data_IF_685812594405
#
_entry.id   IF_685812594405
#
_cell.length_a   1.000
_cell.length_b   1.000
_cell.length_c   1.000
_cell.angle_alpha   90.00
_cell.angle_beta   90.00
_cell.angle_gamma   90.00
#
_symmetry.space_group_name_H-M   'P 1'
#
loop_
_entity.id
_entity.type
_entity.pdbx_description
1 polymer ?
#
# COMPACT_ATOMS: atom_id res chain seq x y z
N UNK A 1 24.50 9.80 -39.62
CA UNK A 1 24.10 9.66 -38.31
C UNK A 1 24.77 10.15 -37.55
N UNK A 2 25.74 10.51 -37.27
CA UNK A 2 26.04 11.74 -36.22
C UNK A 2 25.96 12.92 -35.91
N UNK A 3 25.60 13.88 -37.12
CA UNK A 3 25.38 14.75 -37.17
C UNK A 3 24.12 15.19 -37.07
N UNK A 4 23.00 14.39 -37.71
CA UNK A 4 21.60 14.73 -37.70
C UNK A 4 20.92 14.43 -36.63
N UNK A 5 21.76 13.64 -35.65
CA UNK A 5 21.18 13.18 -34.41
C UNK A 5 21.93 13.95 -32.91
N UNK A 6 23.06 14.94 -33.52
CA UNK A 6 22.99 16.22 -32.81
C UNK A 6 22.34 17.18 -33.33
N UNK A 7 21.43 17.40 -34.53
CA UNK A 7 20.92 18.44 -34.93
C UNK A 7 19.47 18.12 -34.11
N UNK A 8 18.78 16.91 -34.11
CA UNK A 8 17.49 16.79 -33.62
C UNK A 8 18.19 17.01 -32.16
N UNK A 9 19.05 16.38 -31.43
CA UNK A 9 19.13 16.94 -30.03
C UNK A 9 18.75 18.01 -29.43
N UNK A 10 19.66 18.94 -30.33
CA UNK A 10 19.68 20.55 -30.45
C UNK A 10 18.19 20.95 -30.61
N UNK A 11 17.22 20.62 -31.69
CA UNK A 11 16.00 20.82 -31.66
C UNK A 11 15.27 20.63 -30.37
N UNK A 12 15.70 19.46 -30.10
CA UNK A 12 14.75 19.09 -28.92
C UNK A 12 14.67 19.73 -27.46
N UNK A 13 15.93 20.19 -27.47
CA UNK A 13 16.64 21.01 -26.11
C UNK A 13 16.03 21.95 -26.48
N UNK A 14 15.97 22.65 -27.41
CA UNK A 14 15.24 24.28 -27.59
C UNK A 14 13.61 24.03 -27.53
N UNK A 15 12.86 23.43 -28.04
CA UNK A 15 11.82 23.15 -27.62
C UNK A 15 11.03 22.92 -26.10
N UNK A 16 11.73 22.07 -25.53
CA UNK A 16 11.87 21.87 -24.23
C UNK A 16 12.30 22.99 -23.34
N UNK A 17 12.95 23.73 -23.64
CA UNK A 17 13.12 25.35 -22.85
C UNK A 17 12.30 26.77 -22.66
N UNK A 18 11.78 26.78 -24.43
CA UNK A 18 10.96 27.11 -25.25
C UNK A 18 9.46 26.72 -24.55
N UNK A 19 8.99 25.37 -24.25
CA UNK A 19 7.94 24.98 -23.49
C UNK A 19 7.57 25.26 -21.76
N UNK A 20 8.69 24.79 -21.23
CA UNK A 20 9.53 25.43 -19.92
C UNK A 20 9.35 26.72 -19.56
N UNK A 21 9.55 27.32 -20.12
CA UNK A 21 9.37 29.02 -19.98
C UNK A 21 8.18 29.38 -19.79
N UNK A 22 7.18 29.06 -20.46
CA UNK A 22 5.60 28.91 -20.35
C UNK A 22 4.50 28.13 -19.50
N UNK A 23 5.51 27.34 -19.69
CA UNK A 23 4.80 26.34 -18.13
C UNK A 23 4.60 26.92 -16.85
N UNK A 24 3.58 26.47 -16.00
CA UNK A 24 3.38 26.96 -14.63
C UNK A 24 4.58 25.53 -13.76
N UNK A 25 4.44 24.46 -14.06
CA UNK A 25 4.82 23.72 -13.92
C UNK A 25 5.46 22.69 -14.81
N UNK A 26 6.89 22.08 -14.69
CA UNK A 26 8.06 21.58 -15.42
C UNK A 26 8.39 20.58 -14.57
N UNK A 27 8.58 19.16 -14.74
CA UNK A 27 8.63 17.82 -14.81
C UNK A 27 9.54 17.24 -15.55
N UNK A 28 10.66 16.87 -15.35
CA UNK A 28 12.11 16.30 -15.94
C UNK A 28 11.26 14.81 -15.00
N UNK A 29 11.17 14.08 -15.93
CA UNK A 29 11.52 12.43 -15.88
C UNK A 29 13.20 11.85 -16.19
N UNK A 30 13.67 11.44 -15.11
CA UNK A 30 14.67 10.70 -15.70
C UNK A 30 14.67 9.45 -14.63
N UNK A 31 15.11 8.42 -15.83
CA UNK A 31 14.83 6.69 -15.24
C UNK A 31 13.26 6.71 -14.77
N UNK A 32 12.26 6.97 -15.20
CA UNK A 32 10.82 7.19 -14.71
C UNK A 32 10.55 7.89 -13.19
N UNK A 33 11.26 8.39 -12.78
CA UNK A 33 11.87 8.96 -11.28
C UNK A 33 11.32 10.61 -12.01
N UNK A 34 10.23 11.47 -11.47
CA UNK A 34 9.97 12.63 -11.46
C UNK A 34 11.15 13.64 -10.84
N UNK A 35 11.17 14.88 -11.31
CA UNK A 35 11.66 15.49 -11.30
C UNK A 35 11.23 17.03 -10.94
N UNK A 36 10.39 18.35 -9.90
CA UNK A 36 10.28 19.48 -10.35
C UNK A 36 11.39 20.32 -10.34
N UNK A 37 11.14 20.84 -11.69
CA UNK A 37 12.26 21.90 -12.27
C UNK A 37 11.74 23.28 -12.03
N UNK A 38 9.77 23.39 -12.06
CA UNK A 38 9.71 24.36 -11.98
C UNK A 38 8.47 24.35 -10.97
N UNK A 39 7.69 25.25 -10.45
CA UNK A 39 6.74 25.33 -9.96
C UNK A 39 6.45 24.27 -8.70
N UNK A 40 5.32 23.98 -8.31
CA UNK A 40 4.81 22.66 -7.17
C UNK A 40 4.26 21.41 -8.30
N UNK A 41 4.53 20.97 -7.84
CA UNK A 41 3.66 19.45 -8.31
C UNK A 41 2.32 19.67 -7.79
N UNK A 42 1.86 19.64 -6.85
CA UNK A 42 0.49 20.02 -6.17
C UNK A 42 -0.45 20.84 -6.97
N UNK A 43 0.27 21.87 -7.51
CA UNK A 43 -0.19 22.81 -9.00
C UNK A 43 -0.39 22.44 -10.35
N UNK A 44 -0.32 20.87 -10.87
CA UNK A 44 -0.25 20.42 -12.06
C UNK A 44 -1.33 19.68 -12.45
N UNK A 45 -1.80 20.22 -13.20
CA UNK A 45 -3.49 18.99 -13.98
C UNK A 45 -3.54 17.74 -13.35
N UNK A 46 -4.17 17.73 -12.97
CA UNK A 46 -4.43 16.03 -12.53
C UNK A 46 -4.21 14.96 -13.64
N UNK A 47 -3.87 14.61 -14.23
CA UNK A 47 -3.76 13.28 -15.40
C UNK A 47 -2.21 13.81 -15.93
N UNK A 48 -1.33 15.07 -15.48
CA UNK A 48 0.08 15.36 -15.89
C UNK A 48 0.78 14.28 -15.70
N UNK A 49 1.28 13.29 -15.10
CA UNK A 49 1.53 12.53 -14.58
C UNK A 49 1.22 11.19 -16.06
N UNK A 50 1.58 10.98 -16.85
CA UNK A 50 1.56 9.93 -18.07
C UNK A 50 1.47 8.59 -16.98
N UNK A 51 0.78 7.57 -17.82
CA UNK A 51 1.08 6.06 -17.26
C UNK A 51 1.80 5.75 -17.53
N UNK A 52 2.48 5.57 -16.64
CA UNK A 52 3.77 4.93 -16.04
C UNK A 52 4.83 5.82 -15.09
N UNK A 53 3.81 6.86 -14.76
CA UNK A 53 5.00 7.75 -13.75
C UNK A 53 5.28 7.02 -12.50
N UNK A 54 5.91 6.75 -11.37
CA UNK A 54 5.96 6.53 -10.53
C UNK A 54 4.68 7.07 -9.07
N UNK A 55 4.52 5.83 -8.71
CA UNK A 55 3.57 6.20 -7.65
C UNK A 55 3.82 6.06 -6.27
N UNK A 56 3.53 7.29 -5.78
CA UNK A 56 4.13 6.88 -4.29
C UNK A 56 2.85 5.90 -3.74
N UNK A 57 3.47 4.85 -2.60
CA UNK A 57 2.59 3.98 -1.99
C UNK A 57 2.69 3.83 -0.79
N UNK A 58 1.73 4.18 0.37
CA UNK A 58 1.49 4.11 1.84
C UNK A 58 1.03 2.88 2.02
N UNK A 59 1.20 1.97 2.76
CA UNK A 59 0.39 0.94 3.46
C UNK A 59 0.71 1.19 5.13
N UNK A 60 -0.91 1.62 5.52
CA UNK A 60 -1.28 1.32 6.68
C UNK A 60 -1.71 0.22 7.42
N UNK A 61 -0.79 -0.10 8.26
CA UNK A 61 -2.07 -1.50 9.06
C UNK A 61 -3.36 -1.12 10.07
N UNK A 62 -4.39 -1.96 10.00
CA UNK A 62 -5.46 -1.17 10.49
C UNK A 62 -4.68 -1.18 12.35
N UNK A 63 -5.60 -0.44 13.14
CA UNK A 63 -4.98 -0.01 14.72
C UNK A 63 -5.92 -1.51 14.96
N UNK A 64 -5.34 -1.20 16.14
CA UNK A 64 -5.72 -3.19 17.55
C UNK A 64 -7.27 -2.72 17.41
N UNK A 65 -7.19 -4.33 17.41
CA UNK A 65 -9.05 -4.85 17.75
C UNK A 65 -8.64 -5.74 18.73
N UNK A 66 -10.17 -6.32 19.40
CA UNK A 66 -9.59 -7.03 20.36
C UNK A 66 -9.26 -8.40 20.27
N UNK A 67 -9.21 -9.06 18.92
CA UNK A 67 -8.57 -9.87 18.35
C UNK A 67 -6.94 -10.12 18.63
N UNK A 68 -6.35 -8.69 17.90
CA UNK A 68 -5.30 -8.09 17.42
C UNK A 68 -4.25 -8.30 19.25
N UNK A 69 -5.06 -7.77 20.15
CA UNK A 69 -4.94 -7.62 21.69
C UNK A 69 -4.79 -8.57 22.24
N UNK A 70 -5.58 -9.58 21.83
CA UNK A 70 -5.62 -11.18 22.40
C UNK A 70 -4.85 -12.29 21.57
N UNK A 71 -4.19 -11.66 20.94
CA UNK A 71 -2.92 -12.72 19.53
C UNK A 71 -3.70 -13.67 18.90
N UNK A 72 -4.86 -13.63 18.35
CA UNK A 72 -6.44 -14.50 17.77
C UNK A 72 -6.03 -13.54 16.33
N UNK A 73 -6.03 -15.50 15.43
CA UNK A 73 -6.02 -15.11 13.85
C UNK A 73 -7.49 -14.21 13.38
N UNK A 74 -7.50 -12.57 13.33
CA UNK A 74 -8.77 -12.51 12.98
C UNK A 74 -8.31 -11.77 11.30
N UNK A 75 -8.88 -12.60 10.54
CA UNK A 75 -8.54 -13.00 8.66
C UNK A 75 -9.82 -12.26 7.56
N UNK A 76 -10.19 -12.32 6.89
CA UNK A 76 -11.10 -12.28 6.10
C UNK A 76 -12.67 -12.42 6.82
N UNK A 77 -12.70 -13.79 7.49
CA UNK A 77 -13.62 -14.07 8.11
C UNK A 77 -14.25 -13.38 8.89
N UNK A 78 -13.45 -12.54 9.78
CA UNK A 78 -13.38 -11.74 11.17
C UNK A 78 -13.42 -10.82 11.03
N UNK A 79 -15.20 -9.75 10.76
CA UNK A 79 -15.08 -8.62 10.53
C UNK A 79 -15.47 -7.88 11.93
N UNK A 80 -14.18 -7.39 12.90
CA UNK A 80 -14.23 -6.79 14.08
C UNK A 80 -13.94 -5.63 13.56
N UNK A 81 -14.32 -4.55 14.85
CA UNK A 81 -14.61 -2.97 14.59
C UNK A 81 -13.15 -2.88 15.69
N UNK A 82 -12.09 -1.31 15.89
CA UNK A 82 -11.39 -1.67 16.25
C UNK A 82 -11.60 -1.78 18.10
N UNK A 83 -10.63 -1.41 18.86
CA UNK A 83 -10.68 -1.80 20.26
C UNK A 83 -11.13 -0.23 20.58
N UNK A 84 -11.56 0.26 21.90
CA UNK A 84 -11.34 1.78 22.74
C UNK A 84 -9.68 1.98 22.82
N UNK A 85 -8.77 0.55 23.38
CA UNK A 85 -7.09 1.49 22.85
C UNK A 85 -6.68 1.50 21.67
N UNK A 86 -6.92 0.35 20.90
CA UNK A 86 -6.67 0.68 19.16
C UNK A 86 -7.46 2.39 18.90
N UNK A 87 -8.60 2.62 19.01
CA UNK A 87 -8.73 4.10 18.43
C UNK A 87 -8.05 5.04 19.14
N UNK A 88 -7.78 5.11 20.09
CA UNK A 88 -6.95 6.46 21.08
C UNK A 88 -5.62 6.26 20.94
N UNK A 89 -4.67 5.05 21.06
CA UNK A 89 -3.57 5.02 19.75
C UNK A 89 -3.42 5.53 18.53
N UNK A 90 -4.58 5.41 17.65
CA UNK A 90 -5.17 5.96 16.39
C UNK A 90 -4.45 7.65 16.43
N UNK A 91 -5.80 7.78 17.23
CA UNK A 91 -5.87 9.22 17.94
C UNK A 91 -4.24 10.07 17.96
N UNK A 92 -3.47 9.32 18.64
CA UNK A 92 -2.37 10.10 19.06
C UNK A 92 -1.33 9.97 17.69
N UNK A 93 -1.90 9.10 16.70
CA UNK A 93 -1.21 9.13 15.59
C UNK A 93 -1.73 10.37 14.38
N UNK A 94 -2.90 10.34 14.35
CA UNK A 94 -3.43 11.66 13.64
C UNK A 94 -2.95 12.51 13.71
N UNK A 95 -2.21 12.96 12.39
CA UNK A 95 -1.98 14.30 12.00
C UNK A 95 -3.06 14.65 10.41
N UNK A 96 -3.49 15.62 10.44
CA UNK A 96 -3.97 16.47 9.25
C UNK A 96 -3.63 16.50 7.79
N UNK A 97 -3.78 15.89 7.62
CA UNK A 97 -3.11 14.75 6.13
C UNK A 97 -3.85 15.33 4.96
N UNK A 98 -3.46 15.98 3.82
CA UNK A 98 -3.93 16.11 2.71
C UNK A 98 -4.04 14.71 1.89
N UNK A 99 -5.23 13.80 2.42
CA UNK A 99 -5.29 12.85 1.27
C UNK A 99 -6.74 13.09 0.58
N UNK A 100 -6.95 13.27 -0.27
CA UNK A 100 -7.99 12.98 -0.76
C UNK A 100 -8.90 11.86 -0.92
N UNK A 101 -7.84 10.77 -0.79
CA UNK A 101 -8.57 9.66 -1.40
C UNK A 101 -7.76 8.37 -0.20
N UNK A 102 -8.35 7.47 0.15
CA UNK A 102 -7.92 5.93 1.10
C UNK A 102 -8.47 5.01 0.53
N UNK A 103 -7.79 3.99 -0.27
CA UNK A 103 -8.14 2.56 -0.28
C UNK A 103 -8.24 1.54 1.24
N UNK A 104 -9.22 1.22 1.55
CA UNK A 104 -9.39 0.13 2.66
C UNK A 104 -9.93 -1.16 1.89
N UNK A 105 -9.62 -2.03 2.66
CA UNK A 105 -10.06 -3.29 2.40
C UNK A 105 -11.64 -3.73 2.69
N UNK A 106 -11.96 -2.33 2.76
CA UNK A 106 -13.75 -2.46 3.12
C UNK A 106 -14.25 -3.33 4.33
N UNK A 107 -13.46 -3.60 5.32
CA UNK A 107 -13.47 -4.26 6.62
C UNK A 107 -13.76 -3.23 7.82
N UNK A 108 -14.14 -3.38 8.61
CA UNK A 108 -14.50 -2.11 9.95
C UNK A 108 -13.63 -1.87 10.45
N UNK A 109 -12.25 -2.49 10.87
CA UNK A 109 -11.19 -2.33 11.20
C UNK A 109 -10.16 -1.11 10.34
N UNK A 110 -10.08 -1.67 9.05
CA UNK A 110 -9.55 -0.65 8.13
C UNK A 110 -10.38 0.70 7.70
N UNK A 111 -11.48 0.84 7.95
CA UNK A 111 -12.32 1.79 7.28
C UNK A 111 -12.49 2.71 8.70
N UNK A 112 -12.51 2.16 9.87
CA UNK A 112 -12.11 3.12 11.28
C UNK A 112 -11.16 3.51 11.35
N UNK A 113 -10.04 2.91 11.16
CA UNK A 113 -8.50 3.33 11.00
C UNK A 113 -8.88 4.36 9.94
N UNK A 114 -8.80 4.51 8.31
CA UNK A 114 -8.49 4.76 7.79
C UNK A 114 -9.54 6.82 8.32
N UNK A 115 -10.72 6.73 9.02
CA UNK A 115 -11.96 7.82 9.12
C UNK A 115 -10.84 8.49 10.23
N UNK A 116 -10.25 7.82 11.03
CA UNK A 116 -9.38 8.32 12.06
C UNK A 116 -8.51 9.08 11.75
N UNK A 117 -7.43 8.31 10.90
CA UNK A 117 -6.28 9.11 10.62
C UNK A 117 -6.24 9.67 9.45
N UNK A 118 -7.55 9.66 8.48
CA UNK A 118 -7.72 10.70 7.19
C UNK A 118 -9.03 11.02 7.18
N UNK A 119 -9.36 12.21 8.13
CA UNK A 119 -11.00 12.08 8.30
C UNK A 119 -11.17 12.88 6.85
N UNK A 120 -10.51 13.33 6.29
CA UNK A 120 -11.09 14.18 5.11
C UNK A 120 -11.42 13.83 4.02
N UNK A 121 -10.77 11.99 4.20
CA UNK A 121 -10.45 11.60 2.72
C UNK A 121 -11.96 10.94 2.15
N UNK A 122 -12.17 10.48 0.92
CA UNK A 122 -12.87 9.66 0.13
C UNK A 122 -12.34 8.22 0.47
N UNK A 123 -13.17 7.04 1.07
CA UNK A 123 -12.76 5.94 1.16
C UNK A 123 -13.74 5.29 0.33
N UNK A 124 -12.37 4.39 -0.52
CA UNK A 124 -12.74 3.86 -1.34
C UNK A 124 -12.47 2.25 -1.00
N UNK A 125 -13.51 1.34 -0.91
CA UNK A 125 -13.00 -0.44 -0.95
C UNK A 125 -12.99 -1.11 -1.64
N UNK A 126 -11.99 -2.10 -1.18
CA UNK A 126 -11.07 -2.59 -2.29
C UNK A 126 -11.24 -3.98 -1.88
N UNK A 127 -11.88 -4.70 -1.98
CA UNK A 127 -12.08 -6.63 -0.82
C UNK A 127 -11.55 -7.33 -1.38
N UNK A 128 -10.05 -6.93 -2.51
CA UNK A 128 -9.44 -7.86 -2.70
C UNK A 128 -7.76 -7.53 -2.17
N UNK A 129 -8.26 -6.82 -0.83
CA UNK A 129 -7.25 -6.39 -0.31
C UNK A 129 -7.28 -6.85 1.32
N UNK A 130 -8.39 -7.17 1.56
CA UNK A 130 -8.85 -8.16 3.22
C UNK A 130 -8.04 -8.61 2.94
N UNK A 131 -7.76 -9.23 4.75
CA UNK A 131 -6.42 -10.54 5.05
C UNK A 131 -6.84 -11.70 4.94
N UNK A 132 -5.92 -12.74 5.22
CA UNK A 132 -5.69 -14.01 4.34
C UNK A 132 -7.09 -14.61 5.46
N UNK A 133 -7.74 -15.58 4.87
CA UNK A 133 -9.23 -16.25 5.24
C UNK A 133 -8.47 -17.62 6.22
N UNK A 134 -8.07 -17.41 7.36
CA UNK A 134 -7.85 -18.30 8.06
C UNK A 134 -8.84 -19.46 8.53
N UNK A 135 -9.94 -19.34 8.04
CA UNK A 135 -10.86 -20.66 7.93
C UNK A 135 -10.91 -21.11 9.19
N UNK A 136 -10.68 -22.73 9.23
CA UNK A 136 -11.24 -23.04 11.12
C UNK A 136 -10.36 -22.57 11.86
N UNK A 137 -9.30 -21.56 11.48
CA UNK A 137 -8.42 -21.52 12.74
C UNK A 137 -8.88 -19.69 13.10
N UNK A 138 -9.90 -19.44 12.38
CA UNK A 138 -10.33 -17.90 12.88
C UNK A 138 -11.11 -17.73 14.42
N UNK A 139 -10.60 -16.42 14.93
CA UNK A 139 -10.94 -16.10 16.37
C UNK A 139 -10.18 -16.80 17.27
N UNK A 140 -9.44 -18.00 16.91
CA UNK A 140 -8.74 -18.57 17.76
C UNK A 140 -6.57 -18.16 17.80
N UNK A 141 -6.31 -18.34 18.84
CA UNK A 141 -4.42 -18.06 18.91
C UNK A 141 -4.07 -19.35 19.03
N UNK A 142 -2.75 -19.29 18.49
CA UNK A 142 -1.63 -19.69 18.61
C UNK A 142 -1.68 -21.12 19.71
N UNK A 143 -1.98 -20.23 21.01
CA UNK A 143 -1.93 -21.22 22.17
C UNK A 143 -2.71 -22.49 22.39
N UNK A 144 -4.49 -21.83 21.54
CA UNK A 144 -5.34 -22.61 21.29
C UNK A 144 -5.53 -23.65 19.98
N UNK A 145 -4.71 -23.53 19.42
CA UNK A 145 -4.70 -24.05 18.13
C UNK A 145 -3.42 -25.17 18.15
N UNK A 146 -2.66 -25.13 19.13
CA UNK A 146 -1.10 -26.03 19.01
C UNK A 146 -1.22 -27.58 19.43
N UNK A 147 -2.31 -27.90 19.44
CA UNK A 147 -2.54 -29.25 19.54
C UNK A 147 -3.68 -30.11 17.82
N UNK A 148 -4.37 -29.13 17.81
CA UNK A 148 -4.37 -29.37 16.54
C UNK A 148 -3.65 -29.50 15.44
N UNK A 149 -3.88 -30.77 15.00
CA UNK A 149 -2.98 -31.25 13.67
C UNK A 149 -2.34 -30.31 12.79
N UNK A 150 -4.07 -30.46 12.29
CA UNK A 150 -3.98 -29.14 10.63
C UNK A 150 -3.53 -28.17 11.33
N UNK A 151 -3.75 -27.26 12.31
CA UNK A 151 -2.59 -26.55 12.86
C UNK A 151 -1.08 -26.51 12.73
N UNK A 152 -0.61 -27.50 13.01
CA UNK A 152 0.96 -27.63 13.25
C UNK A 152 0.96 -27.94 11.90
N UNK A 153 0.60 -28.73 11.35
CA UNK A 153 1.00 -29.11 9.76
C UNK A 153 0.99 -27.68 9.11
N UNK A 154 0.02 -26.91 9.07
CA UNK A 154 -0.09 -25.63 8.41
C UNK A 154 1.52 -24.76 8.81
N UNK A 155 1.53 -24.32 9.96
CA UNK A 155 2.81 -23.65 10.79
C UNK A 155 3.84 -24.25 9.81
N UNK A 156 4.35 -25.77 10.34
CA UNK A 156 5.15 -26.42 9.52
C UNK A 156 6.05 -26.38 8.35
N UNK A 157 4.71 -25.97 7.49
CA UNK A 157 4.57 -25.74 5.85
C UNK A 157 5.11 -24.62 5.89
N UNK A 158 5.47 -23.63 6.99
CA UNK A 158 5.80 -22.02 6.51
C UNK A 158 4.56 -21.23 6.20
N UNK A 159 3.19 -21.70 6.49
CA UNK A 159 2.20 -21.60 5.81
C UNK A 159 1.49 -21.35 4.41
N UNK A 160 2.29 -22.16 4.26
CA UNK A 160 2.42 -22.04 2.43
C UNK A 160 1.29 -22.88 1.82
N UNK A 161 0.79 -24.35 3.19
CA UNK A 161 -0.66 -24.62 2.68
C UNK A 161 -1.91 -24.06 3.43
N UNK A 162 -2.80 -24.81 2.60
CA UNK A 162 -4.52 -23.95 2.77
C UNK A 162 -4.39 -24.23 4.21
N UNK A 163 -5.28 -22.92 4.87
CA UNK A 163 -6.10 -22.92 6.05
C UNK A 163 -7.12 -24.23 5.42
N UNK A 164 -7.86 -24.97 6.56
CA UNK A 164 -8.87 -25.62 6.56
C UNK A 164 -10.36 -24.69 6.29
N UNK A 165 -10.95 -24.93 5.14
CA UNK A 165 -11.58 -23.69 4.79
C UNK A 165 -11.47 -22.69 4.53
N UNK A 166 -10.12 -22.43 4.45
CA UNK A 166 -9.56 -20.70 4.27
C UNK A 166 -8.62 -20.92 3.28
N UNK A 167 -8.44 -19.69 3.31
CA UNK A 167 -7.32 -19.75 2.17
C UNK A 167 -5.49 -20.49 2.45
N UNK A 168 -4.87 -20.85 0.80
CA UNK A 168 -3.31 -20.69 0.94
C UNK A 168 -2.75 -19.26 0.65
N UNK A 169 -1.26 -19.59 1.54
CA UNK A 169 -0.54 -17.97 1.35
C UNK A 169 -0.32 -17.84 -0.18
N UNK A 170 -0.59 -18.79 -1.13
CA UNK A 170 -0.23 -18.50 -2.60
C UNK A 170 -1.36 -17.91 -3.41
N UNK A 171 -2.69 -18.33 -3.02
CA UNK A 171 -3.72 -17.88 -3.18
C UNK A 171 -4.35 -16.62 -2.63
N UNK A 172 -3.99 -16.32 -1.35
CA UNK A 172 -4.14 -14.86 -1.27
C UNK A 172 -3.18 -14.30 -1.44
N UNK A 173 -2.04 -14.32 -1.19
CA UNK A 173 -0.87 -13.24 -2.33
C UNK A 173 -1.51 -13.28 -3.63
N UNK A 174 -1.84 -13.92 -4.47
CA UNK A 174 -2.17 -13.34 -5.73
C UNK A 174 -3.04 -12.81 -6.00
N UNK A 175 -4.11 -13.04 -5.06
CA UNK A 175 -5.33 -11.88 -4.80
C UNK A 175 -4.83 -10.61 -4.67
N UNK A 176 -4.04 -10.60 -3.42
CA UNK A 176 -3.65 -9.24 -3.07
C UNK A 176 -3.01 -8.37 -3.93
N UNK A 177 -1.92 -9.02 -4.69
CA UNK A 177 -1.27 -8.21 -5.71
C UNK A 177 -1.78 -8.31 -6.72
N UNK A 178 -2.94 -8.99 -7.31
CA UNK A 178 -3.94 -8.41 -8.80
C UNK A 178 -4.69 -7.11 -8.10
N UNK A 179 -5.44 -7.16 -6.83
CA UNK A 179 -6.17 -6.21 -6.52
C UNK A 179 -5.24 -4.82 -5.97
N UNK A 180 -3.88 -4.69 -5.44
CA UNK A 180 -3.03 -3.68 -5.55
C UNK A 180 -2.88 -3.63 -6.71
N UNK A 181 -2.83 -4.02 -7.94
CA UNK A 181 -2.02 -3.42 -9.23
C UNK A 181 -3.57 -2.70 -9.45
N UNK A 182 -4.40 -3.29 -9.48
CA UNK A 182 -5.61 -2.35 -10.40
C UNK A 182 -5.96 -1.22 -10.09
N UNK A 183 -5.75 -0.98 -7.96
CA UNK A 183 -6.24 0.26 -7.53
C UNK A 183 -4.79 1.37 -7.65
N UNK A 184 -3.38 0.41 -7.81
CA UNK A 184 -2.54 1.96 -8.43
C UNK A 184 -2.84 2.07 -9.89
N UNK A 185 -3.43 1.28 -10.51
CA UNK A 185 -3.72 1.80 -11.83
C UNK A 185 -5.12 2.78 -11.76
N UNK A 186 -6.08 2.38 -11.54
CA UNK A 186 -6.87 3.48 -11.10
C UNK A 186 -6.57 4.76 -10.54
N UNK A 187 -5.82 4.97 -9.34
CA UNK A 187 -5.14 6.05 -9.26
C UNK A 187 -4.59 6.74 -10.36
N UNK A 188 -3.54 5.90 -10.82
CA UNK A 188 -2.92 6.69 -11.92
C UNK A 188 -3.69 7.53 -13.06
N UNK A 189 -4.34 6.60 -12.80
CA UNK A 189 -5.75 6.95 -14.29
C UNK A 189 -6.45 8.51 -14.17
N UNK A 190 -6.40 8.79 -12.42
CA UNK A 190 -7.01 9.37 -12.23
C UNK A 190 -5.94 10.66 -11.99
N UNK A 191 -4.81 10.39 -12.06
CA UNK A 191 -3.69 11.64 -12.05
C UNK A 191 -3.24 11.82 -10.60
N UNK A 192 -3.11 10.88 -9.45
CA UNK A 192 -2.86 11.04 -9.06
C UNK A 192 -1.13 10.31 -8.58
N UNK A 193 -0.88 11.21 -7.97
CA UNK A 193 1.21 11.09 -7.45
C UNK A 193 1.25 10.23 -6.13
N UNK A 194 0.29 10.08 -5.50
CA UNK A 194 -0.03 9.18 -4.35
C UNK A 194 -1.00 7.97 -4.22
N UNK A 195 -1.19 7.04 -3.47
CA UNK A 195 -1.78 6.11 -3.29
C UNK A 195 -1.99 5.34 -1.76
N UNK A 196 -2.60 5.88 -1.08
CA UNK A 196 -2.55 5.45 0.61
C UNK A 196 -3.74 4.28 0.46
N UNK A 197 -3.08 3.08 1.09
CA UNK A 197 -3.74 1.98 1.29
C UNK A 197 -3.96 1.50 3.05
N UNK A 198 -5.04 1.55 3.75
CA UNK A 198 -5.97 1.11 4.89
C UNK A 198 -5.65 -0.42 5.28
N UNK A 199 -5.06 -1.24 5.30
CA UNK A 199 -4.33 -2.86 4.93
C UNK A 199 -4.50 -3.66 6.12
N UNK A 200 -4.24 -5.28 5.87
CA UNK A 200 -3.73 -5.63 7.22
C UNK A 200 -2.06 -6.14 7.22
N UNK A 201 -2.10 -6.62 8.46
CA UNK A 201 -0.48 -7.20 8.13
C UNK A 201 0.13 -8.16 7.42
N UNK A 202 -0.77 -9.45 7.00
CA UNK A 202 -0.67 -9.73 5.78
C UNK A 202 -0.52 -9.51 4.86
N UNK A 203 -1.78 -8.72 4.38
CA UNK A 203 -1.36 -7.80 3.31
C UNK A 203 -0.35 -6.87 2.66
N UNK A 204 0.30 -6.48 3.69
CA UNK A 204 1.60 -5.90 3.85
C UNK A 204 2.34 -6.80 3.63
N UNK A 205 2.90 -7.58 4.25
CA UNK A 205 3.91 -8.79 4.03
C UNK A 205 3.41 -9.54 2.75
N UNK A 206 2.38 -9.69 1.98
CA UNK A 206 2.26 -10.74 0.74
C UNK A 206 2.93 -9.74 -0.22
N UNK A 207 2.62 -8.35 -0.45
CA UNK A 207 2.80 -7.29 -0.96
C UNK A 207 4.24 -6.61 -0.94
N UNK A 208 4.99 -6.72 -0.06
CA UNK A 208 6.37 -6.30 0.43
C UNK A 208 6.96 -7.48 -0.25
N UNK A 209 6.71 -8.08 0.39
CA UNK A 209 7.68 -9.75 -0.06
C UNK A 209 7.38 -10.06 -1.57
N UNK A 210 6.31 -10.09 -1.93
CA UNK A 210 6.55 -10.52 -3.63
C UNK A 210 6.68 -9.20 -4.75
N UNK A 211 6.68 -8.18 -4.23
CA UNK A 211 6.96 -6.66 -5.04
C UNK A 211 7.93 -6.11 -5.01
N UNK A 212 8.88 -6.10 -3.46
CA UNK A 212 9.88 -5.63 -3.32
C UNK A 212 11.25 -5.64 -4.22
N UNK A 213 12.21 -4.71 -4.31
CA UNK A 213 13.28 -5.02 -4.72
C UNK A 213 13.57 -3.69 -4.42
N UNK A 214 15.29 -4.09 -3.38
CA UNK A 214 15.35 -5.62 -3.05
C UNK A 214 14.60 -6.50 -2.20
N UNK A 215 14.86 -7.67 -3.02
CA UNK A 215 13.43 -8.82 -2.18
C UNK A 215 13.29 -8.80 -0.81
N UNK A 216 12.28 -9.11 -0.52
CA UNK A 216 12.52 -8.83 1.40
C UNK A 216 11.45 -10.53 1.47
N UNK A 217 11.65 -10.57 2.61
CA UNK A 217 11.03 -12.24 3.10
C UNK A 217 9.77 -11.96 3.98
N UNK A 218 9.27 -12.59 3.46
CA UNK A 218 7.80 -12.60 4.29
C UNK A 218 7.29 -12.21 5.17
N UNK A 219 8.49 -13.24 6.61
CA UNK A 219 8.22 -13.21 7.78
C UNK A 219 9.28 -12.08 8.32
N UNK A 220 10.37 -11.33 8.09
CA UNK A 220 11.31 -10.25 7.86
C UNK A 220 9.99 -9.04 7.64
N UNK A 221 8.81 -8.74 7.11
CA UNK A 221 8.16 -7.70 7.70
C UNK A 221 7.67 -8.17 8.58
N UNK A 222 7.62 -6.40 9.62
CA UNK A 222 6.72 -6.34 10.79
C UNK A 222 6.25 -5.24 10.68
N UNK A 223 4.72 -4.69 10.82
CA UNK A 223 4.09 -4.07 10.74
C UNK A 223 3.23 -3.31 12.38
N UNK A 224 3.10 -2.68 13.22
CA UNK A 224 2.55 -2.80 14.41
C UNK A 224 0.93 -2.28 14.08
N UNK A 225 0.25 -2.38 14.71
CA UNK A 225 -1.32 -2.01 14.53
C UNK A 225 -1.06 0.12 14.41
N UNK A 226 -1.57 0.40 12.99
CA UNK A 226 -1.32 1.89 12.88
C UNK A 226 0.04 2.12 12.38
N UNK A 227 1.02 0.94 12.43
CA UNK A 227 2.24 1.09 11.50
C UNK A 227 2.18 1.35 10.26
N UNK A 228 3.38 1.78 9.49
CA UNK A 228 3.29 1.96 7.84
C UNK A 228 4.30 1.87 7.21
N UNK A 229 3.96 1.66 5.50
CA UNK A 229 5.51 1.37 5.41
C UNK A 229 5.36 2.16 3.70
N UNK A 230 5.61 3.31 3.43
CA UNK A 230 6.39 3.56 2.19
C UNK A 230 7.30 3.13 1.39
N UNK A 231 6.20 3.37 -0.29
CA UNK A 231 7.40 2.89 -0.98
C UNK A 231 6.89 3.44 -2.35
N UNK A 232 7.56 3.43 -3.41
CA UNK A 232 7.49 3.74 -4.63
C UNK A 232 6.98 2.81 -5.59
N UNK A 233 5.85 2.54 -6.44
CA UNK A 233 5.52 1.93 -7.39
C UNK A 233 5.99 2.10 -8.51
N UNK A 234 6.48 1.63 -9.55
CA UNK A 234 7.12 1.86 -10.87
C UNK A 234 5.77 1.36 -11.72
N UNK A 235 5.18 0.44 -11.54
CA UNK A 235 4.20 -0.41 -12.74
C UNK A 235 4.27 -1.35 -12.57
N UNK A 236 5.33 -1.92 -11.99
CA UNK A 236 6.44 -3.70 -11.41
C UNK A 236 6.66 -3.98 -10.53
N UNK A 237 7.21 -3.24 -9.83
CA UNK A 237 7.83 -3.35 -8.20
C UNK A 237 8.08 -2.29 -7.39
N UNK A 238 8.25 -2.42 -5.98
CA UNK A 238 7.81 -1.57 -4.95
C UNK A 238 9.16 -1.31 -4.93
N UNK A 239 9.63 -0.16 -5.31
CA UNK A 239 11.06 0.78 -4.99
C UNK A 239 11.00 1.25 -3.34
N UNK A 240 12.46 1.37 -2.99
CA UNK A 240 12.94 2.61 -1.85
C UNK A 240 11.92 2.08 -0.47
N UNK A 241 11.42 0.69 -0.55
CA UNK A 241 10.91 0.54 0.45
C UNK A 241 11.11 0.53 2.01
N UNK A 242 10.68 1.59 2.90
CA UNK A 242 10.67 2.15 4.09
C UNK A 242 9.96 1.90 5.22
N UNK A 243 9.90 1.72 6.56
CA UNK A 243 9.03 1.99 7.38
C UNK A 243 8.71 3.43 7.04
N UNK A 244 7.23 3.56 7.42
CA UNK A 244 6.73 5.21 7.52
C UNK A 244 6.44 5.68 8.52
N UNK A 245 7.29 6.77 9.09
CA UNK A 245 6.69 7.28 10.87
C UNK A 245 5.42 8.30 9.93
N UNK A 246 4.99 8.70 11.38
CA UNK A 246 3.58 9.54 11.05
C UNK A 246 4.19 11.06 10.89
N UNK A 247 5.47 10.92 10.33
CA UNK A 247 5.71 12.22 9.80
C UNK A 247 5.57 12.16 7.82
N UNK A 248 6.04 10.84 7.74
CA UNK A 248 6.05 10.47 6.34
C UNK A 248 5.22 10.24 5.33
N UNK A 249 3.78 10.42 6.04
CA UNK A 249 2.14 10.15 4.83
C UNK A 249 2.04 11.67 5.71
N UNK A 250 2.79 12.51 5.88
CA UNK A 250 2.85 14.19 5.77
C UNK A 250 2.94 14.67 3.90
#
# INVERSE_FOLDING_TARGET
MRAEEAQWRERAGRLGCALAARADVVVRMTCGIPQVIKGNLADAPRGTLGAGAPLEVIFVRHGATAGTEDHRYSGAGTDEPLSSAGERALRDLACDRDVFRVITSGMARTDQTARILFPNAELMACPGLREMDFGDFEGRSAAELKEDARYRAWVDSWCETRCPHGEGKSDFTRRVVAAFREACESERAQGSGRAVFVVHAGTVKALLSELAVPKMGYFDVHTEPGGAWAATWDGRCLLDVRPASGGDAR
#
